data_IF_813768940033
#
_entry.id   IF_813768940033
#
_cell.length_a   1.000
_cell.length_b   1.000
_cell.length_c   1.000
_cell.angle_alpha   90.00
_cell.angle_beta   90.00
_cell.angle_gamma   90.00
#
_symmetry.space_group_name_H-M   'P 1'
#
loop_
_entity.id
_entity.type
_entity.pdbx_description
1 polymer ?
#
# COMPACT_ATOMS: atom_id res chain seq x y z
N UNK A 1 20.00 -5.18 21.66
CA UNK A 1 19.53 -5.63 21.02
C UNK A 1 18.23 -4.81 20.90
N UNK A 2 17.73 -4.20 19.50
CA UNK A 2 16.30 -3.56 19.47
C UNK A 2 15.41 -4.75 18.40
N UNK A 3 14.17 -4.66 18.33
CA UNK A 3 13.53 -5.51 17.82
C UNK A 3 13.01 -4.41 16.89
N UNK A 4 13.51 -4.00 15.97
CA UNK A 4 13.43 -3.33 14.26
C UNK A 4 12.84 -4.08 13.22
N UNK A 5 11.24 -4.50 13.91
CA UNK A 5 10.41 -4.95 13.03
C UNK A 5 10.16 -4.40 11.80
N UNK A 6 11.12 -4.31 11.05
CA UNK A 6 11.07 -3.24 9.72
C UNK A 6 10.22 -3.21 8.65
N UNK A 7 9.19 -2.60 9.42
CA UNK A 7 7.30 -2.77 8.62
C UNK A 7 7.32 -1.47 7.90
N UNK A 8 7.72 -1.93 6.91
CA UNK A 8 7.16 -0.66 5.44
C UNK A 8 5.84 -0.15 5.82
N UNK A 9 5.56 1.21 5.92
CA UNK A 9 4.28 2.03 5.65
C UNK A 9 3.76 2.27 4.49
N UNK A 10 3.15 1.92 3.82
CA UNK A 10 3.05 2.68 2.34
C UNK A 10 1.89 3.41 2.53
N UNK A 11 2.26 4.53 2.68
CA UNK A 11 1.00 5.96 2.68
C UNK A 11 -0.21 5.69 1.16
N UNK A 12 -1.05 6.44 1.73
CA UNK A 12 -2.09 6.60 0.63
C UNK A 12 -1.35 7.86 -0.48
N UNK A 13 -0.66 8.60 -0.26
CA UNK A 13 0.29 9.50 -1.11
C UNK A 13 1.14 9.21 -2.08
N UNK A 14 1.70 7.89 -1.68
CA UNK A 14 3.23 7.41 -2.04
C UNK A 14 1.68 6.26 -3.07
N UNK A 15 0.84 5.69 -2.95
CA UNK A 15 -0.07 5.05 -3.68
C UNK A 15 -0.53 6.05 -4.62
N UNK A 16 -1.33 6.99 -4.53
CA UNK A 16 -1.24 8.19 -5.41
C UNK A 16 -0.02 8.26 -6.30
N UNK A 17 0.74 8.89 -6.25
CA UNK A 17 2.02 9.18 -7.30
C UNK A 17 2.66 7.89 -7.79
N UNK A 18 2.62 6.90 -6.82
CA UNK A 18 3.36 5.71 -7.99
C UNK A 18 2.40 4.84 -8.89
N UNK A 19 0.62 5.03 -8.85
CA UNK A 19 0.18 4.48 -9.84
C UNK A 19 -0.89 4.91 -10.04
N UNK A 20 -1.57 5.02 -11.24
CA UNK A 20 -2.96 5.68 -11.99
C UNK A 20 -3.95 5.21 -11.43
N UNK A 21 -5.10 5.67 -11.89
CA UNK A 21 -6.66 5.61 -11.63
C UNK A 21 -7.12 4.22 -12.64
N UNK A 22 -7.73 2.83 -11.86
CA UNK A 22 -7.69 1.95 -11.93
C UNK A 22 -6.77 1.17 -11.77
N UNK A 23 -5.90 0.97 -11.88
CA UNK A 23 -4.31 0.07 -11.52
C UNK A 23 -4.27 -0.79 -9.78
N UNK A 24 -4.03 -2.04 -9.91
CA UNK A 24 -3.64 -3.34 -8.87
C UNK A 24 -2.77 -3.17 -8.07
N UNK A 25 -2.47 -2.53 -6.88
CA UNK A 25 -1.68 -2.30 -5.98
C UNK A 25 -1.42 -4.27 -5.35
N UNK A 26 -0.51 -4.74 -5.62
CA UNK A 26 -0.35 -6.04 -4.73
C UNK A 26 1.75 -6.03 -4.79
N UNK A 27 1.99 -7.10 -3.78
CA UNK A 27 3.54 -6.91 -3.49
C UNK A 27 3.87 -7.04 -4.37
N UNK A 28 3.48 -7.23 -5.81
CA UNK A 28 4.53 -7.11 -6.50
C UNK A 28 4.63 -6.25 -7.66
N UNK A 29 3.14 -5.30 -7.49
CA UNK A 29 3.62 -3.78 -8.20
C UNK A 29 4.02 -2.98 -7.41
N UNK A 30 4.04 -3.23 -5.63
CA UNK A 30 4.56 -2.17 -5.02
C UNK A 30 6.38 -2.18 -5.15
N UNK A 31 6.62 -3.92 -5.22
CA UNK A 31 8.40 -4.06 -5.81
C UNK A 31 8.86 -2.98 -6.80
N UNK A 32 7.82 -3.30 -7.86
CA UNK A 32 8.19 -2.90 -9.19
C UNK A 32 7.66 -0.91 -9.15
N UNK A 33 7.58 -0.48 -8.28
CA UNK A 33 7.35 0.83 -7.97
C UNK A 33 8.50 1.32 -6.90
N UNK A 34 9.11 0.12 -6.51
CA UNK A 34 10.37 0.26 -5.63
C UNK A 34 9.60 1.12 -4.50
N UNK A 35 8.83 0.87 -4.28
CA UNK A 35 7.74 1.44 -2.79
C UNK A 35 8.05 0.13 -1.46
N UNK A 36 8.41 -0.69 -1.96
CA UNK A 36 9.06 -1.96 -1.06
C UNK A 36 10.39 -2.56 -1.59
N UNK A 37 10.95 -3.03 -0.65
CA UNK A 37 12.18 -4.31 -1.40
C UNK A 37 11.85 -5.28 -1.48
N UNK A 38 12.52 -6.15 -2.21
CA UNK A 38 12.25 -7.50 -2.66
C UNK A 38 12.45 -8.54 -0.95
N UNK A 39 12.94 -8.17 0.24
CA UNK A 39 13.24 -8.42 1.52
C UNK A 39 11.69 -8.24 2.01
N UNK A 40 11.34 -6.86 2.24
CA UNK A 40 9.77 -6.73 2.93
C UNK A 40 9.01 -7.30 2.06
N UNK A 41 8.58 -7.32 0.38
CA UNK A 41 7.98 -8.51 -0.27
C UNK A 41 8.07 -9.51 0.48
N UNK A 42 8.76 -10.54 0.12
CA UNK A 42 9.22 -11.75 0.90
C UNK A 42 8.82 -11.93 2.48
N UNK A 43 9.17 -10.93 3.32
CA UNK A 43 8.72 -10.73 4.79
C UNK A 43 7.00 -10.50 5.05
N UNK A 44 6.36 -10.19 4.08
CA UNK A 44 5.36 -9.54 4.06
C UNK A 44 4.92 -8.23 5.10
N UNK A 45 6.26 -7.66 5.10
CA UNK A 45 5.94 -6.89 6.47
C UNK A 45 6.12 -5.45 6.38
N UNK A 46 5.09 -5.46 4.48
CA UNK A 46 4.61 -3.83 3.98
C UNK A 46 3.06 -3.95 4.55
N UNK A 47 3.03 -2.81 5.06
CA UNK A 47 1.30 -2.30 5.17
C UNK A 47 0.84 -0.93 4.82
N UNK A 48 -0.35 -0.75 4.41
CA UNK A 48 -0.80 0.36 4.18
C UNK A 48 -1.39 1.11 5.18
N UNK A 49 -1.13 2.52 5.38
CA UNK A 49 -1.67 3.72 6.32
C UNK A 49 -2.33 4.57 6.04
N UNK A 50 -3.10 5.26 6.76
CA UNK A 50 -4.13 6.64 6.19
C UNK A 50 -3.08 7.26 6.97
N UNK A 51 -2.67 7.90 5.48
CA UNK A 51 -1.73 8.84 5.84
C UNK A 51 -1.49 9.86 3.92
N UNK A 52 -1.85 10.84 4.33
CA UNK A 52 -2.05 11.90 2.69
C UNK A 52 -3.02 11.40 1.74
N UNK A 53 -3.47 12.01 0.81
CA UNK A 53 -4.54 11.81 0.15
C UNK A 53 -4.65 11.00 -1.09
N UNK A 54 -5.11 9.49 -1.03
CA UNK A 54 -5.82 9.00 -2.60
C UNK A 54 -6.63 9.79 -3.18
N UNK A 55 -7.03 10.31 -4.36
CA UNK A 55 -7.55 10.23 -5.24
C UNK A 55 -8.12 9.50 -6.56
N UNK A 56 -7.02 8.46 -6.65
CA UNK A 56 -6.81 7.46 -7.41
C UNK A 56 -7.94 5.89 -7.11
N UNK A 57 -8.79 5.95 -7.91
CA UNK A 57 -8.95 4.42 -7.58
C UNK A 57 -8.12 3.46 -8.21
N UNK A 58 -7.89 2.06 -6.97
CA UNK A 58 -6.86 1.10 -6.60
C UNK A 58 -7.31 -0.03 -6.29
N UNK A 59 -7.23 -0.61 -6.73
CA UNK A 59 -7.48 -2.33 -6.55
C UNK A 59 -6.17 -3.02 -5.75
N UNK A 60 -6.43 -2.87 -4.07
CA UNK A 60 -5.64 -3.76 -3.25
C UNK A 60 -5.70 -5.15 -3.32
N UNK A 61 -4.48 -5.94 -3.17
CA UNK A 61 -4.70 -7.39 -3.39
C UNK A 61 -4.05 -7.77 -2.56
N UNK A 62 -3.92 -8.46 -1.71
CA UNK A 62 -3.07 -9.58 -0.40
C UNK A 62 -2.59 -8.46 -0.06
N UNK A 63 -2.32 -7.15 0.07
CA UNK A 63 -1.66 -6.18 0.74
C UNK A 63 -2.56 -5.80 1.99
N UNK A 64 -2.14 -5.75 3.61
CA UNK A 64 -2.53 -5.60 4.51
C UNK A 64 -3.05 -4.13 5.01
N UNK A 65 -4.27 -3.81 4.87
CA UNK A 65 -4.34 -2.03 5.52
C UNK A 65 -4.29 -1.71 6.33
N UNK A 66 -4.51 -0.68 7.18
CA UNK A 66 -5.17 -0.21 8.50
C UNK A 66 -6.39 0.00 8.09
N UNK A 67 -7.37 0.15 9.20
CA UNK A 67 -8.60 0.32 9.07
C UNK A 67 -9.02 2.19 8.43
N UNK A 68 -8.20 3.41 9.19
CA UNK A 68 -8.48 4.07 8.02
C UNK A 68 -7.85 4.63 6.78
N UNK A 69 -6.83 3.37 6.40
CA UNK A 69 -6.25 3.11 4.89
C UNK A 69 -7.65 2.73 4.20
N UNK A 70 -8.01 2.12 4.48
CA UNK A 70 -9.16 1.04 3.82
C UNK A 70 -10.78 1.51 3.86
N UNK A 71 -10.72 2.84 4.60
CA UNK A 71 -11.58 3.76 4.42
C UNK A 71 -11.59 4.57 3.58
N UNK A 72 -10.21 5.12 3.50
CA UNK A 72 -9.79 5.92 2.02
C UNK A 72 -9.29 5.49 0.96
N UNK A 73 -9.19 4.34 0.81
CA UNK A 73 -9.50 3.49 -0.65
C UNK A 73 -10.97 3.51 -1.15
N UNK A 74 -11.54 3.11 -0.20
CA UNK A 74 -12.96 3.05 -0.54
C UNK A 74 -13.68 4.15 -0.65
N UNK A 75 -13.39 5.26 0.17
CA UNK A 75 -13.61 6.79 -0.71
C UNK A 75 -13.35 7.28 -1.55
N UNK A 76 -11.88 7.00 -2.27
CA UNK A 76 -11.60 7.17 -3.70
C UNK A 76 -11.64 5.97 -4.64
N UNK A 77 -13.00 5.42 -3.96
CA UNK A 77 -13.20 4.30 -5.26
C UNK A 77 -12.78 3.30 -5.34
N UNK A 78 -12.05 3.27 -4.88
CA UNK A 78 -10.91 1.60 -5.14
C UNK A 78 -11.60 0.65 -4.06
N UNK A 79 -10.83 -0.93 -4.40
CA UNK A 79 -11.10 -2.21 -3.44
C UNK A 79 -10.58 -2.66 -2.97
N UNK A 80 -10.94 -3.61 -1.97
CA UNK A 80 -9.86 -4.49 -1.06
C UNK A 80 -9.84 -5.88 -1.21
N UNK A 81 -9.04 -6.95 -1.55
CA UNK A 81 -9.02 -8.35 -1.48
C UNK A 81 -7.65 -8.88 -0.70
#
# INVERSE_FOLDING_TARGET
NLPVKNSVAITLGMLDKAFEAGNEVTMETLKQKSLITAVEARARSAKIVATGTLSKKLSIVGVPASSGAKEAIEKAGGSLK
#
